data_IF_239499569112
#
_entry.id   IF_239499569112
#
_cell.length_a   1.000
_cell.length_b   1.000
_cell.length_c   1.000
_cell.angle_alpha   90.00
_cell.angle_beta   90.00
_cell.angle_gamma   90.00
#
_symmetry.space_group_name_H-M   'P 1'
#
loop_
_entity.id
_entity.type
_entity.pdbx_description
1 polymer ?
#
# COMPACT_ATOMS: atom_id res chain seq x y z
N UNK A 1 24.38 -31.59 -13.50
CA UNK A 1 23.42 -30.64 -12.86
C UNK A 1 22.72 -29.68 -13.75
N UNK A 2 21.48 -29.09 -13.81
CA UNK A 2 21.13 -28.33 -14.87
C UNK A 2 21.03 -26.96 -13.74
N UNK A 3 21.88 -25.94 -15.09
CA UNK A 3 22.43 -24.88 -14.48
C UNK A 3 20.78 -23.97 -14.70
N UNK A 4 20.34 -23.80 -13.40
CA UNK A 4 19.17 -23.65 -12.92
C UNK A 4 19.39 -21.85 -13.23
N UNK A 5 18.53 -20.82 -13.98
CA UNK A 5 18.53 -19.72 -14.17
C UNK A 5 18.74 -18.86 -13.19
N UNK A 6 19.66 -17.60 -12.71
CA UNK A 6 19.33 -16.80 -11.32
C UNK A 6 18.39 -16.48 -11.04
N UNK A 7 17.13 -16.20 -12.21
CA UNK A 7 16.05 -16.37 -12.05
C UNK A 7 15.11 -16.67 -11.43
N UNK A 8 15.50 -18.61 -11.34
CA UNK A 8 14.28 -19.92 -10.63
C UNK A 8 14.48 -20.03 -9.42
N UNK A 9 15.52 -19.39 -8.66
CA UNK A 9 15.96 -19.41 -7.64
C UNK A 9 16.05 -18.38 -6.33
N UNK A 10 14.95 -18.78 -5.45
CA UNK A 10 14.07 -17.87 -4.55
C UNK A 10 15.75 -16.97 -3.79
N UNK A 11 15.40 -15.90 -3.93
CA UNK A 11 16.52 -14.94 -3.00
C UNK A 11 16.77 -15.28 -1.46
N UNK A 12 15.76 -16.09 -0.59
CA UNK A 12 16.18 -16.24 0.65
C UNK A 12 16.77 -17.77 0.30
N UNK A 13 17.17 -18.64 -0.78
CA UNK A 13 18.00 -19.68 -1.02
C UNK A 13 19.56 -19.23 -1.01
N UNK A 14 19.48 -17.97 -1.87
CA UNK A 14 20.60 -17.21 -2.27
C UNK A 14 21.62 -16.12 -1.44
N UNK A 15 20.94 -15.77 -0.27
CA UNK A 15 20.86 -14.23 0.24
C UNK A 15 20.91 -15.00 1.42
N UNK A 16 21.54 -14.22 2.71
CA UNK A 16 21.15 -14.54 4.22
C UNK A 16 21.36 -12.65 4.58
N UNK A 17 21.02 -12.85 5.42
CA UNK A 17 21.20 -11.14 7.08
C UNK A 17 22.80 -10.94 6.83
N UNK A 18 23.26 -10.09 6.46
CA UNK A 18 24.62 -10.06 6.75
C UNK A 18 25.60 -10.12 5.61
N UNK A 19 25.05 -11.06 4.72
CA UNK A 19 25.80 -11.27 3.50
C UNK A 19 26.22 -9.79 2.91
N UNK A 20 27.50 -9.33 2.08
CA UNK A 20 28.17 -8.25 2.40
C UNK A 20 27.56 -8.78 0.50
N UNK A 21 27.50 -7.41 -0.58
CA UNK A 21 26.67 -7.56 -1.59
C UNK A 21 27.12 -6.21 -2.30
N UNK A 22 27.43 -6.14 -3.53
CA UNK A 22 27.17 -5.24 -4.51
C UNK A 22 26.05 -4.85 -5.35
N UNK A 23 25.84 -3.38 -5.34
CA UNK A 23 24.32 -3.25 -5.68
C UNK A 23 25.00 -2.50 -7.41
N UNK A 24 24.29 -3.49 -8.29
CA UNK A 24 24.70 -2.49 -9.99
C UNK A 24 23.79 -1.61 -10.80
N UNK A 25 22.77 -2.04 -10.49
CA UNK A 25 21.18 -1.16 -10.52
C UNK A 25 20.86 -1.10 -9.50
N UNK A 26 20.28 0.37 -9.59
CA UNK A 26 18.80 1.05 -8.67
C UNK A 26 17.88 1.30 -9.80
N UNK A 27 16.82 0.72 -9.59
CA UNK A 27 15.47 1.33 -10.46
C UNK A 27 14.86 2.31 -9.42
N UNK A 28 14.63 3.27 -10.10
CA UNK A 28 13.47 3.97 -9.35
C UNK A 28 12.35 4.23 -9.69
N UNK A 29 11.31 3.86 -8.21
CA UNK A 29 10.29 3.12 -8.62
C UNK A 29 9.39 4.09 -9.12
N UNK A 30 9.25 5.41 -8.55
CA UNK A 30 8.52 6.49 -9.23
C UNK A 30 8.43 7.11 -10.54
N UNK A 31 9.37 6.97 -10.87
CA UNK A 31 10.28 7.20 -12.49
C UNK A 31 10.28 5.71 -13.58
N UNK A 32 10.64 4.61 -13.12
CA UNK A 32 11.29 3.62 -13.98
C UNK A 32 12.59 3.67 -14.26
N UNK A 33 12.91 5.03 -13.80
CA UNK A 33 14.31 5.16 -14.51
C UNK A 33 15.22 4.11 -14.13
N UNK A 34 16.50 3.44 -14.50
CA UNK A 34 17.08 2.45 -13.91
C UNK A 34 18.67 3.54 -14.12
N UNK A 35 19.45 3.75 -13.30
CA UNK A 35 20.92 4.20 -12.68
C UNK A 35 21.83 2.89 -12.58
N UNK A 36 22.58 2.90 -13.70
CA UNK A 36 23.84 1.51 -13.39
C UNK A 36 24.84 2.34 -12.12
N UNK A 37 25.62 1.62 -11.24
CA UNK A 37 26.47 1.99 -10.16
C UNK A 37 27.21 1.05 -10.16
N UNK A 38 27.84 1.24 -8.82
CA UNK A 38 28.71 -0.20 -7.82
C UNK A 38 28.31 0.54 -6.88
N UNK A 39 27.49 -0.27 -5.77
CA UNK A 39 27.32 0.29 -4.66
C UNK A 39 27.61 -0.58 -3.68
N UNK A 40 28.34 -0.81 -2.32
CA UNK A 40 28.35 -1.51 -1.59
C UNK A 40 27.72 -1.80 -0.70
N UNK A 41 27.07 -3.09 -0.22
CA UNK A 41 25.81 -2.99 0.53
C UNK A 41 25.58 -4.11 1.61
N UNK A 42 25.06 -4.26 2.29
CA UNK A 42 25.17 -5.29 3.28
C UNK A 42 23.12 -5.52 3.42
N UNK A 43 22.94 -7.01 3.18
CA UNK A 43 21.42 -8.25 3.38
C UNK A 43 21.46 -8.03 4.93
N UNK A 44 20.26 -7.64 4.78
CA UNK A 44 19.26 -7.37 6.10
C UNK A 44 17.98 -8.54 6.05
N UNK A 45 17.63 -9.03 4.52
CA UNK A 45 16.45 -9.38 4.46
C UNK A 45 16.18 -10.15 2.95
N UNK A 46 15.80 -11.94 2.92
CA UNK A 46 15.86 -11.86 1.61
C UNK A 46 14.40 -12.78 1.31
N UNK A 47 13.87 -12.29 0.61
CA UNK A 47 12.04 -12.33 0.23
C UNK A 47 11.92 -14.22 -0.76
N UNK A 48 11.51 -14.00 -0.69
CA UNK A 48 10.84 -15.74 -1.95
C UNK A 48 10.34 -14.72 -2.95
N UNK A 49 10.73 -13.71 -3.38
CA UNK A 49 9.75 -13.72 -4.72
C UNK A 49 11.00 -13.11 -5.72
N UNK A 50 12.36 -13.18 -5.49
CA UNK A 50 13.70 -12.22 -6.47
C UNK A 50 14.11 -11.07 -5.70
N UNK A 51 13.82 -10.79 -4.04
CA UNK A 51 14.22 -9.32 -3.67
C UNK A 51 14.58 -9.41 -2.77
N UNK A 52 16.14 -8.54 -2.01
CA UNK A 52 16.67 -8.71 -1.26
C UNK A 52 16.58 -7.44 -0.59
N UNK A 53 16.52 -7.32 0.51
CA UNK A 53 16.32 -5.76 1.87
C UNK A 53 18.29 -5.59 1.89
N UNK A 54 18.91 -5.02 1.46
CA UNK A 54 19.73 -4.50 1.64
C UNK A 54 19.93 -2.93 2.59
N UNK A 55 21.10 -2.76 3.57
CA UNK A 55 21.60 -1.23 3.48
C UNK A 55 22.14 -0.96 3.28
N UNK A 56 22.96 0.10 2.70
CA UNK A 56 23.87 0.65 3.12
C UNK A 56 24.12 2.03 2.60
N UNK A 57 25.35 3.21 3.08
CA UNK A 57 25.44 4.20 3.81
C UNK A 57 26.30 4.62 2.37
N UNK A 58 26.38 4.40 1.02
CA UNK A 58 26.80 4.62 0.23
C UNK A 58 25.91 4.68 -1.27
N UNK A 59 24.82 4.89 -1.10
CA UNK A 59 23.76 4.79 -2.47
C UNK A 59 23.83 6.49 -2.07
N UNK A 60 23.45 6.58 -3.59
CA UNK A 60 23.32 8.37 -3.84
C UNK A 60 22.39 8.59 -3.39
N UNK A 61 22.21 10.20 -3.56
CA UNK A 61 21.87 10.96 -2.32
C UNK A 61 20.32 11.06 -2.88
N UNK A 62 20.19 11.00 -3.81
CA UNK A 62 18.57 10.69 -4.06
C UNK A 62 18.61 8.88 -3.71
N UNK A 63 18.91 8.34 -4.01
CA UNK A 63 18.13 6.38 -3.41
C UNK A 63 18.15 6.80 -1.95
N UNK A 64 18.85 7.54 -1.16
CA UNK A 64 18.88 7.98 0.27
C UNK A 64 17.75 8.38 0.55
N UNK A 65 17.47 9.63 -0.26
CA UNK A 65 16.30 10.43 -0.09
C UNK A 65 14.41 9.48 -0.48
N UNK A 66 14.59 8.70 -1.92
CA UNK A 66 13.84 8.18 -2.41
C UNK A 66 13.49 6.42 -1.36
N UNK A 67 13.75 6.12 -0.74
CA UNK A 67 14.22 4.86 -0.68
C UNK A 67 14.80 4.41 1.24
N UNK A 68 15.09 5.67 2.24
CA UNK A 68 15.90 5.75 3.27
C UNK A 68 17.25 4.92 3.42
N UNK A 69 16.63 4.28 4.76
CA UNK A 69 18.23 3.41 4.96
C UNK A 69 18.23 1.58 4.75
N UNK A 70 17.03 1.36 4.06
CA UNK A 70 17.12 -0.29 3.88
C UNK A 70 15.96 0.10 2.95
N UNK A 71 16.90 -1.25 1.31
CA UNK A 71 16.35 -0.62 0.18
C UNK A 71 16.35 -2.44 -0.73
N UNK A 72 14.53 -2.71 -1.08
CA UNK A 72 14.10 -3.43 -1.96
C UNK A 72 15.08 -3.66 -3.02
N UNK A 73 15.88 -4.60 -3.59
CA UNK A 73 16.65 -4.28 -4.80
C UNK A 73 16.59 -6.11 -5.77
N UNK A 74 16.36 -5.96 -6.65
CA UNK A 74 15.91 -7.27 -7.37
C UNK A 74 17.79 -7.82 -7.48
N UNK A 75 17.59 -9.31 -6.87
CA UNK A 75 19.07 -10.20 -7.11
C UNK A 75 19.56 -10.05 -8.16
N UNK A 76 18.87 -9.97 -9.69
CA UNK A 76 19.78 -9.69 -10.52
C UNK A 76 20.73 -8.54 -10.50
N UNK A 77 20.72 -7.79 -9.97
CA UNK A 77 21.75 -6.59 -9.81
C UNK A 77 22.37 -6.60 -8.57
N UNK A 78 22.47 -7.80 -8.09
CA UNK A 78 23.15 -8.21 -6.72
C UNK A 78 24.86 -8.67 -7.47
N UNK A 79 25.62 -8.10 -7.40
CA UNK A 79 26.91 -9.32 -7.00
C UNK A 79 27.07 -9.92 -5.69
N UNK A 80 27.41 -10.78 -4.95
CA UNK A 80 28.09 -11.43 -3.86
C UNK A 80 29.34 -11.06 -3.78
N UNK A 81 29.76 -10.17 -2.72
CA UNK A 81 31.64 -10.23 -2.15
C UNK A 81 31.82 -10.92 -0.95
N UNK A 82 31.09 -11.14 0.00
CA UNK A 82 30.97 -12.05 0.91
C UNK A 82 29.93 -12.73 0.86
N UNK A 83 30.12 -14.11 1.81
CA UNK A 83 29.06 -14.80 2.55
C UNK A 83 29.14 -14.91 4.02
N UNK A 84 28.09 -14.51 4.49
CA UNK A 84 28.38 -15.24 6.70
C UNK A 84 28.24 -16.78 6.16
N UNK A 85 29.42 -17.50 7.27
CA UNK A 85 29.29 -18.86 7.43
C UNK A 85 27.85 -19.54 7.78
N UNK A 86 27.40 -20.62 7.00
CA UNK A 86 26.04 -20.98 6.22
C UNK A 86 25.53 -21.85 7.27
N UNK A 87 26.30 -22.18 9.15
CA UNK A 87 26.27 -23.34 10.09
C UNK A 87 24.92 -23.37 10.49
N UNK A 88 23.99 -22.16 10.33
CA UNK A 88 22.70 -22.80 10.69
C UNK A 88 21.43 -22.38 9.74
N UNK A 89 20.10 -22.83 10.09
CA UNK A 89 18.99 -22.87 9.71
C UNK A 89 18.55 -21.18 8.50
N UNK A 90 18.80 -20.84 7.80
CA UNK A 90 18.58 -19.58 6.95
C UNK A 90 17.26 -18.84 7.87
N UNK A 91 17.61 -18.05 8.62
CA UNK A 91 16.83 -17.24 9.79
C UNK A 91 15.67 -16.32 8.83
N UNK A 92 15.66 -16.34 7.39
CA UNK A 92 14.31 -16.00 6.34
C UNK A 92 13.56 -16.92 6.50
N UNK A 93 14.05 -18.20 6.32
CA UNK A 93 12.66 -18.90 6.36
C UNK A 93 12.16 -19.24 7.85
N UNK A 94 12.58 -19.06 8.91
CA UNK A 94 12.05 -19.07 10.02
C UNK A 94 10.98 -17.70 10.60
N UNK A 95 11.38 -16.42 9.30
CA UNK A 95 10.33 -15.38 9.59
C UNK A 95 9.42 -15.49 8.47
N UNK A 96 9.22 -16.44 7.63
CA UNK A 96 8.21 -16.68 7.01
C UNK A 96 7.38 -17.51 7.45
N UNK A 97 7.42 -18.75 8.79
CA UNK A 97 6.47 -19.58 8.57
C UNK A 97 5.65 -18.67 9.49
N UNK A 98 6.13 -17.80 10.57
CA UNK A 98 5.42 -17.27 11.52
C UNK A 98 4.70 -15.96 11.94
N UNK A 99 5.08 -15.02 10.74
CA UNK A 99 4.54 -14.25 10.73
C UNK A 99 3.61 -13.36 9.51
N UNK A 100 2.11 -13.37 9.60
CA UNK A 100 1.48 -12.62 8.42
C UNK A 100 2.24 -11.30 7.88
N UNK A 101 2.13 -12.09 6.40
CA UNK A 101 2.85 -11.10 5.91
C UNK A 101 2.98 -9.73 5.96
N UNK A 102 3.44 -8.47 6.71
CA UNK A 102 3.66 -7.11 6.41
C UNK A 102 3.98 -7.02 5.03
N UNK A 103 3.46 -6.85 4.00
CA UNK A 103 4.05 -6.52 2.41
C UNK A 103 5.09 -5.30 2.71
N UNK A 104 6.22 -5.19 3.10
CA UNK A 104 7.05 -3.51 3.18
C UNK A 104 7.33 -3.69 1.66
N UNK A 105 5.87 -3.38 1.33
CA UNK A 105 6.27 -1.84 -0.03
C UNK A 105 6.33 -0.94 1.47
N UNK A 106 6.90 -0.14 1.65
CA UNK A 106 7.36 1.54 1.56
C UNK A 106 6.86 1.97 0.04
N UNK A 107 6.22 1.29 -0.57
CA UNK A 107 5.53 2.57 -1.70
C UNK A 107 5.68 3.52 -1.54
N UNK A 108 6.61 4.31 -1.91
CA UNK A 108 6.69 5.65 -1.67
C UNK A 108 5.46 6.48 -1.49
N UNK A 109 5.79 7.18 -0.79
CA UNK A 109 5.01 8.54 -0.69
C UNK A 109 6.21 9.16 -1.66
N UNK A 110 6.23 9.20 -2.85
CA UNK A 110 6.51 10.39 -4.07
C UNK A 110 6.35 11.84 -2.94
N UNK A 111 7.50 12.55 -3.07
CA UNK A 111 7.47 13.65 -2.60
C UNK A 111 6.76 14.30 -3.39
N UNK A 112 5.29 14.17 -3.32
CA UNK A 112 4.61 15.57 -3.37
C UNK A 112 4.84 16.31 -2.26
N UNK A 113 4.62 17.83 -2.79
CA UNK A 113 4.79 18.60 -2.66
C UNK A 113 3.71 18.56 -1.23
N UNK A 114 3.86 19.31 -0.19
CA UNK A 114 2.76 19.79 0.57
C UNK A 114 1.11 20.23 0.48
N UNK A 115 1.25 20.87 -0.69
CA UNK A 115 0.10 21.44 -1.27
C UNK A 115 -0.26 20.87 -2.06
N UNK A 116 -0.06 19.77 -3.81
CA UNK A 116 -0.34 18.36 -3.70
C UNK A 116 -1.18 17.39 -3.22
N UNK A 117 -0.22 17.05 -1.67
CA UNK A 117 -0.81 16.18 -0.99
C UNK A 117 -2.08 17.10 -0.19
N UNK A 118 -2.08 18.34 0.03
CA UNK A 118 -3.66 18.74 0.54
C UNK A 118 -4.76 18.54 -0.42
N UNK A 119 -4.36 18.80 -1.53
CA UNK A 119 -5.24 18.95 -2.88
C UNK A 119 -5.89 17.63 -3.22
N UNK A 120 -5.06 16.46 -2.88
CA UNK A 120 -5.57 15.09 -3.22
C UNK A 120 -6.32 14.53 -1.86
N UNK A 121 -6.19 14.80 -0.48
CA UNK A 121 -6.88 14.46 0.62
C UNK A 121 -8.00 15.53 0.78
N UNK A 122 -7.94 16.43 0.04
CA UNK A 122 -9.24 17.65 -0.43
C UNK A 122 -9.99 16.54 -1.14
N UNK A 123 -9.27 16.42 -1.91
CA UNK A 123 -10.27 15.21 -3.07
C UNK A 123 -10.93 13.50 -2.61
N UNK A 124 -10.28 13.15 -1.55
CA UNK A 124 -10.65 12.30 -1.11
C UNK A 124 -11.70 12.15 0.10
N UNK A 125 -11.17 13.30 0.93
CA UNK A 125 -12.58 13.77 1.85
C UNK A 125 -13.82 14.31 1.09
N UNK A 126 -13.87 14.69 -0.20
CA UNK A 126 -15.23 15.10 -0.98
C UNK A 126 -15.29 13.98 -1.34
N UNK A 127 -14.66 13.09 -2.26
CA UNK A 127 -15.34 11.60 -2.83
C UNK A 127 -15.99 11.30 -1.47
N UNK A 128 -15.57 10.75 -0.24
CA UNK A 128 -15.88 10.35 0.89
C UNK A 128 -17.06 10.67 1.36
N UNK A 129 -17.44 12.42 1.44
CA UNK A 129 -18.33 12.70 2.02
C UNK A 129 -19.92 12.57 1.02
N UNK A 130 -19.35 12.70 -0.53
CA UNK A 130 -20.52 12.18 -1.47
C UNK A 130 -21.12 10.45 -1.45
N UNK A 131 -20.66 9.92 -0.07
CA UNK A 131 -20.55 8.39 0.21
C UNK A 131 -20.18 7.63 -1.22
N UNK A 132 -18.73 8.16 -2.13
CA UNK A 132 -18.50 6.81 -2.62
C UNK A 132 -17.60 5.78 -1.92
N UNK A 133 -17.41 4.96 -1.85
CA UNK A 133 -16.64 3.75 -1.85
C UNK A 133 -15.10 3.77 -1.96
N UNK A 134 -14.19 3.60 -1.23
CA UNK A 134 -12.61 2.80 -1.28
C UNK A 134 -12.47 2.68 -2.51
N UNK A 135 -13.50 1.81 -3.56
CA UNK A 135 -12.64 1.34 -5.11
C UNK A 135 -13.31 2.47 -6.14
N UNK A 136 -14.51 2.80 -5.92
CA UNK A 136 -14.86 3.79 -6.74
C UNK A 136 -14.23 5.21 -6.64
N UNK A 137 -13.56 5.57 -5.37
CA UNK A 137 -12.81 6.84 -5.04
C UNK A 137 -11.45 6.55 -5.81
N UNK A 138 -10.60 5.14 -5.39
CA UNK A 138 -9.78 5.21 -6.41
C UNK A 138 -9.47 4.95 -7.64
N UNK A 139 -10.70 4.51 -8.48
CA UNK A 139 -10.86 4.23 -9.83
C UNK A 139 -10.71 6.38 -10.30
N UNK A 140 -11.45 7.19 -9.49
CA UNK A 140 -12.16 8.43 -9.81
C UNK A 140 -10.94 9.41 -9.96
N UNK A 141 -9.73 9.15 -8.92
CA UNK A 141 -8.96 9.65 -8.62
C UNK A 141 -7.69 9.09 -9.28
N UNK A 142 -7.47 7.83 -9.80
CA UNK A 142 -6.20 7.35 -10.65
C UNK A 142 -5.62 6.76 -10.22
N UNK A 143 -5.66 6.79 -8.60
CA UNK A 143 -4.98 6.16 -7.70
C UNK A 143 -4.71 4.79 -7.21
N UNK A 144 -3.77 4.18 -6.56
CA UNK A 144 -3.93 2.67 -5.98
C UNK A 144 -4.75 2.96 -4.69
N UNK A 145 -5.62 1.68 -4.44
CA UNK A 145 -5.93 0.77 -2.64
C UNK A 145 -4.91 1.41 -1.90
N UNK A 146 -3.63 1.11 -1.68
CA UNK A 146 -2.52 1.11 -1.08
C UNK A 146 -2.02 3.02 -0.93
N UNK A 147 -2.13 3.51 -2.20
CA UNK A 147 -2.08 5.08 -1.45
C UNK A 147 -3.37 5.45 -1.00
N UNK A 148 -4.15 5.32 -1.18
CA UNK A 148 -5.35 5.83 -0.94
C UNK A 148 -5.98 5.37 0.72
N UNK A 149 -5.80 4.12 1.10
CA UNK A 149 -5.33 3.63 2.19
C UNK A 149 -4.16 4.27 3.05
N UNK A 150 -3.22 4.63 3.01
CA UNK A 150 -2.34 5.34 3.75
C UNK A 150 -2.45 7.10 3.88
N UNK A 151 -3.07 7.53 2.85
CA UNK A 151 -4.01 9.29 2.84
C UNK A 151 -4.85 9.06 4.41
N UNK A 152 -5.97 8.01 4.00
CA UNK A 152 -7.08 7.89 4.56
C UNK A 152 -6.30 7.75 6.49
N UNK A 153 -5.44 6.82 6.58
CA UNK A 153 -4.51 6.48 8.01
C UNK A 153 -4.06 7.84 8.67
N UNK A 154 -3.65 8.79 7.89
CA UNK A 154 -2.61 9.98 8.19
C UNK A 154 -3.56 10.54 8.48
N UNK A 155 -4.88 11.20 7.74
CA UNK A 155 -6.26 12.19 7.87
C UNK A 155 -7.21 11.92 8.33
N UNK A 156 -6.86 10.34 8.95
CA UNK A 156 -8.28 9.95 10.13
C UNK A 156 -9.76 9.56 9.02
N UNK A 157 -9.64 10.12 7.62
CA UNK A 157 -10.54 9.50 6.88
C UNK A 157 -11.25 8.26 7.24
N UNK A 158 -12.42 8.07 7.46
CA UNK A 158 -13.01 7.14 7.99
C UNK A 158 -14.41 6.84 6.51
N UNK A 159 -13.96 6.13 5.81
CA UNK A 159 -14.91 5.98 4.73
C UNK A 159 -16.23 5.05 5.32
N UNK A 160 -16.72 4.26 5.96
CA UNK A 160 -17.78 3.47 6.26
C UNK A 160 -18.63 5.01 7.00
N UNK A 161 -17.93 5.88 7.76
CA UNK A 161 -18.70 6.42 8.76
C UNK A 161 -19.34 7.46 7.85
N UNK A 162 -18.60 8.17 7.04
CA UNK A 162 -18.85 9.20 6.22
C UNK A 162 -19.85 9.04 5.41
N UNK A 163 -19.26 7.52 4.52
CA UNK A 163 -20.62 7.32 4.07
C UNK A 163 -22.19 7.16 4.31
N UNK A 164 -22.38 6.46 5.84
CA UNK A 164 -23.27 6.49 6.63
C UNK A 164 -24.25 7.42 7.39
N UNK A 165 -22.88 8.73 7.31
CA UNK A 165 -23.67 10.00 7.52
C UNK A 165 -24.25 10.45 6.28
N UNK A 166 -23.73 10.55 5.07
CA UNK A 166 -23.87 10.79 3.54
C UNK A 166 -25.23 10.24 3.37
N UNK A 167 -25.85 9.17 3.54
CA UNK A 167 -27.05 7.83 3.53
C UNK A 167 -28.03 8.49 4.71
N UNK A 168 -27.15 9.25 5.98
CA UNK A 168 -28.71 9.69 7.14
C UNK A 168 -28.90 11.12 6.41
N UNK A 169 -28.20 11.97 5.41
CA UNK A 169 -28.51 13.30 5.33
C UNK A 169 -29.32 12.97 3.82
N UNK A 170 -29.45 11.88 3.12
CA UNK A 170 -29.95 11.73 1.67
C UNK A 170 -30.99 11.37 1.90
N UNK A 171 -31.07 10.49 2.77
CA UNK A 171 -32.47 9.17 2.52
C UNK A 171 -33.32 9.77 3.10
N UNK A 172 -33.84 10.25 4.15
CA UNK A 172 -35.00 11.36 4.88
C UNK A 172 -35.66 12.06 4.03
N UNK A 173 -35.02 13.30 2.98
CA UNK A 173 -35.86 13.95 2.35
C UNK A 173 -36.01 13.15 1.15
N UNK A 174 -35.45 12.09 0.32
CA UNK A 174 -36.07 11.26 -0.52
C UNK A 174 -37.24 10.34 -0.08
N UNK A 175 -37.38 9.75 1.04
CA UNK A 175 -38.48 9.54 1.86
C UNK A 175 -39.29 10.32 1.62
N UNK A 176 -39.04 11.33 2.33
CA UNK A 176 -40.56 12.51 2.43
C UNK A 176 -41.16 12.98 1.32
N UNK A 177 -40.39 12.54 -0.14
CA UNK A 177 -40.54 12.67 -1.31
C UNK A 177 -41.73 12.05 -2.23
N UNK A 178 -41.56 10.72 -1.06
CA UNK A 178 -42.27 9.68 -1.33
C UNK A 178 -41.86 8.35 -2.07
N UNK A 179 -40.32 9.34 -2.74
CA UNK A 179 -39.24 7.61 -3.25
C UNK A 179 -39.83 6.43 -2.91
N UNK A 180 -39.61 5.29 -3.48
CA UNK A 180 -39.85 3.72 -2.85
C UNK A 180 -38.43 3.52 -2.60
N UNK A 181 -38.45 2.65 -1.19
CA UNK A 181 -36.80 2.44 -0.80
C UNK A 181 -36.33 1.69 -1.68
N UNK A 182 -36.55 1.03 -2.91
CA UNK A 182 -35.93 0.25 -3.99
C UNK A 182 -34.98 1.20 -4.58
N UNK A 183 -35.92 2.25 -5.36
CA UNK A 183 -35.89 3.61 -6.15
C UNK A 183 -34.53 4.32 -5.67
N UNK A 184 -34.61 4.25 -3.85
CA UNK A 184 -33.62 5.63 -3.21
C UNK A 184 -32.19 4.54 -3.38
N UNK A 185 -32.48 3.12 -2.70
CA UNK A 185 -31.58 2.25 -2.86
C UNK A 185 -30.68 2.08 -4.32
N UNK A 186 -31.17 2.03 -5.21
CA UNK A 186 -30.55 1.79 -6.33
C UNK A 186 -29.99 3.43 -6.70
N UNK A 187 -30.41 4.68 -6.49
CA UNK A 187 -29.73 6.18 -6.78
C UNK A 187 -28.74 6.27 -6.06
N UNK A 188 -28.89 6.00 -4.53
CA UNK A 188 -27.57 5.65 -3.66
C UNK A 188 -26.93 4.83 -3.67
N UNK A 189 -26.85 3.71 -4.91
CA UNK A 189 -25.98 2.81 -4.75
C UNK A 189 -25.44 1.76 -3.41
N UNK A 190 -26.62 1.54 -2.22
CA UNK A 190 -26.84 1.06 -1.21
C UNK A 190 -27.81 0.32 -1.13
N UNK A 191 -27.35 -1.03 0.13
CA UNK A 191 -28.02 -2.07 0.40
C UNK A 191 -29.65 -1.52 0.98
N UNK A 192 -31.01 -2.13 0.77
CA UNK A 192 -31.88 -2.17 1.68
C UNK A 192 -32.13 -2.07 2.98
N UNK A 193 -31.28 -2.69 3.39
CA UNK A 193 -30.77 -2.73 4.72
C UNK A 193 -30.22 -1.55 5.43
N UNK A 194 -29.33 -1.16 4.58
CA UNK A 194 -28.76 0.07 4.73
C UNK A 194 -30.19 0.83 5.14
N UNK A 195 -30.97 1.10 4.03
CA UNK A 195 -32.10 2.05 4.09
C UNK A 195 -33.00 1.83 4.65
N UNK A 196 -33.55 0.63 5.49
CA UNK A 196 -34.44 -0.10 6.51
C UNK A 196 -33.74 0.72 7.90
N UNK A 197 -32.31 0.25 8.50
CA UNK A 197 -31.40 0.54 9.19
C UNK A 197 -31.59 2.51 9.40
N UNK A 198 -31.32 3.21 8.40
CA UNK A 198 -31.80 4.66 8.59
C UNK A 198 -33.28 5.02 9.52
N UNK A 199 -34.05 4.48 8.46
CA UNK A 199 -35.35 4.57 8.53
C UNK A 199 -35.97 4.18 10.34
N UNK A 200 -35.30 2.98 10.65
CA UNK A 200 -35.89 2.64 11.99
C UNK A 200 -34.89 3.65 13.22
N UNK A 201 -33.60 4.50 12.82
CA UNK A 201 -33.35 4.83 13.84
C UNK A 201 -34.00 6.65 13.98
N UNK A 202 -34.51 6.89 12.44
CA UNK A 202 -35.38 7.98 12.61
C UNK A 202 -36.77 8.11 13.68
N UNK A 203 -37.56 6.70 13.24
CA UNK A 203 -38.42 6.55 14.10
C UNK A 203 -38.49 6.34 15.66
N UNK A 204 -36.90 6.03 16.39
CA UNK A 204 -36.51 5.87 17.66
C UNK A 204 -36.33 7.25 18.33
N UNK A 205 -35.57 8.06 17.16
CA UNK A 205 -35.62 10.04 17.67
C UNK A 205 -36.75 10.43 17.98
N UNK A 206 -37.81 10.50 16.34
CA UNK A 206 -39.26 10.85 16.51
C UNK A 206 -39.96 10.09 17.92
N UNK A 207 -39.57 8.72 18.82
CA UNK A 207 -40.81 8.78 19.92
C UNK A 207 -40.49 9.41 21.06
N UNK A 208 -38.92 10.13 21.47
CA UNK A 208 -38.13 10.56 22.42
C UNK A 208 -38.62 11.86 22.55
#
# INVERSE_FOLDING_TARGET
>A
MAVKKLSEVPAYELFRPGDQVIVHQLENPDSGAVVSGAWPAEVTAAHLQRTVVVTTKRFPKWAKTVFGSKHSVSIKWLQVVSRMPRDSKNPNYAGILGKSMTSVYASGTANQSAEERKKIIGQIKHCAAYGMDKKATCAKLGMTMTTLQANCTKDNINFPAERWRYLNDQVPPMLARGMRRTDIASDLHCSLHSIAKIINAEKAEARL
#
